data_IF_688430519033
#
_entry.id   IF_688430519033
#
_cell.length_a   1.000
_cell.length_b   1.000
_cell.length_c   1.000
_cell.angle_alpha   90.00
_cell.angle_beta   90.00
_cell.angle_gamma   90.00
#
_symmetry.space_group_name_H-M   'P 1'
#
loop_
_entity.id
_entity.type
_entity.pdbx_description
1 polymer ?
#
# COMPACT_ATOMS: atom_id res chain seq x y z
N UNK A 1 6.05 1.09 -53.77
CA UNK A 1 5.60 1.30 -52.25
C UNK A 1 6.19 0.53 -51.72
N UNK A 2 7.52 0.25 -50.57
CA UNK A 2 7.74 -0.62 -49.74
C UNK A 2 8.44 0.04 -48.78
N UNK A 3 7.42 -0.04 -47.13
CA UNK A 3 7.65 0.28 -46.11
C UNK A 3 8.92 -0.92 -45.42
N UNK A 4 10.35 -0.49 -44.98
CA UNK A 4 11.18 -1.68 -44.07
C UNK A 4 10.39 -1.86 -42.85
N UNK A 5 10.34 -3.34 -43.01
CA UNK A 5 9.97 -3.75 -41.80
C UNK A 5 10.74 -3.64 -40.68
N UNK A 6 9.96 -2.53 -39.80
CA UNK A 6 10.53 -2.58 -38.19
C UNK A 6 10.59 -4.10 -37.61
N UNK A 7 11.32 -4.23 -37.03
CA UNK A 7 11.65 -5.52 -36.16
C UNK A 7 10.51 -5.12 -34.68
N UNK A 8 9.53 -6.30 -34.53
CA UNK A 8 9.21 -5.88 -33.58
C UNK A 8 9.42 -5.64 -32.58
N UNK A 9 9.36 -4.54 -31.73
CA UNK A 9 9.79 -4.39 -30.33
C UNK A 9 8.74 -5.13 -29.48
N UNK A 10 9.76 -6.97 -28.87
CA UNK A 10 9.18 -7.28 -27.91
C UNK A 10 9.29 -6.43 -27.34
N UNK A 11 8.00 -5.61 -26.33
CA UNK A 11 7.92 -5.49 -25.29
C UNK A 11 7.91 -6.60 -24.22
N UNK A 12 8.62 -6.22 -23.25
CA UNK A 12 8.80 -7.41 -22.21
C UNK A 12 7.70 -7.71 -21.77
N UNK A 13 6.77 -8.89 -21.72
CA UNK A 13 5.72 -9.12 -21.15
C UNK A 13 6.12 -8.98 -19.92
N UNK A 14 5.31 -8.63 -19.17
CA UNK A 14 5.41 -8.22 -17.69
C UNK A 14 6.08 -8.96 -16.80
N UNK A 15 7.35 -8.52 -16.12
CA UNK A 15 7.85 -9.15 -15.30
C UNK A 15 7.49 -9.80 -14.45
N UNK A 16 7.41 -10.96 -14.05
CA UNK A 16 6.37 -11.77 -12.85
C UNK A 16 6.43 -10.91 -11.71
N UNK A 17 4.99 -9.91 -11.39
CA UNK A 17 4.38 -9.28 -10.52
C UNK A 17 5.53 -10.01 -9.42
N UNK A 18 6.44 -9.88 -8.85
CA UNK A 18 7.33 -10.30 -7.45
C UNK A 18 5.75 -10.09 -6.60
N UNK A 19 5.75 -11.76 -6.08
CA UNK A 19 4.59 -12.39 -5.22
C UNK A 19 3.99 -11.36 -4.29
N UNK A 20 3.04 -10.20 -4.71
CA UNK A 20 2.80 -9.26 -3.81
C UNK A 20 1.95 -9.84 -2.66
N UNK A 21 2.46 -9.39 -1.36
CA UNK A 21 2.46 -10.02 -0.38
C UNK A 21 1.19 -10.12 0.09
N UNK A 22 0.21 -10.79 0.23
CA UNK A 22 -1.16 -11.49 0.16
C UNK A 22 -1.64 -10.69 1.95
N UNK A 23 -0.94 -10.30 2.63
CA UNK A 23 -1.54 -8.69 3.63
C UNK A 23 -2.01 -7.95 2.75
N UNK A 24 -1.31 -7.45 2.04
CA UNK A 24 -1.64 -6.30 1.32
C UNK A 24 -3.19 -6.56 0.15
N UNK A 25 -3.58 -7.38 0.39
CA UNK A 25 -4.97 -7.67 -0.28
C UNK A 25 -5.96 -7.44 0.35
N UNK A 26 -5.76 -7.49 1.71
CA UNK A 26 -7.20 -7.39 2.61
C UNK A 26 -7.19 -6.05 2.36
N UNK A 27 -8.77 -6.06 2.13
CA UNK A 27 -10.01 -4.77 2.17
C UNK A 27 -9.48 -3.69 3.40
N UNK A 28 -9.88 -2.87 3.26
CA UNK A 28 -9.01 -1.67 4.28
C UNK A 28 -9.66 -1.71 5.58
N UNK A 29 -10.83 -2.61 5.72
CA UNK A 29 -11.90 -2.46 6.71
C UNK A 29 -10.97 -3.43 7.92
N UNK A 30 -11.35 -4.48 7.21
CA UNK A 30 -10.58 -6.28 7.24
C UNK A 30 -8.82 -5.76 8.09
N UNK A 31 -8.00 -4.82 7.26
CA UNK A 31 -6.77 -4.24 7.39
C UNK A 31 -6.79 -3.79 8.83
N UNK A 32 -7.66 -2.58 9.06
CA UNK A 32 -7.62 -2.17 10.30
C UNK A 32 -7.90 -2.82 11.67
N UNK A 33 -9.10 -3.95 11.41
CA UNK A 33 -9.50 -4.61 12.72
C UNK A 33 -8.42 -5.14 12.82
N UNK A 34 -7.68 -5.79 11.83
CA UNK A 34 -6.33 -6.79 12.00
C UNK A 34 -5.24 -6.51 12.61
N UNK A 35 -5.02 -4.82 12.57
CA UNK A 35 -3.99 -4.07 13.25
C UNK A 35 -4.30 -3.95 14.72
N UNK A 36 -5.24 -3.91 15.28
CA UNK A 36 -5.26 -3.70 17.09
C UNK A 36 -7.01 -4.19 17.83
N UNK A 37 -6.79 -4.45 18.61
CA UNK A 37 -7.76 -5.00 19.37
C UNK A 37 -9.13 -4.39 19.75
N UNK A 38 -8.78 -2.93 19.73
CA UNK A 38 -9.36 -1.44 20.14
C UNK A 38 -10.63 -1.54 19.26
N UNK A 39 -10.13 -1.39 17.83
CA UNK A 39 -10.60 -1.21 16.77
C UNK A 39 -10.84 0.27 16.76
N UNK A 40 -10.19 1.20 17.40
CA UNK A 40 -9.33 2.29 17.08
C UNK A 40 -9.50 2.74 15.55
N UNK A 41 -8.59 2.16 15.30
CA UNK A 41 -7.91 2.24 13.87
C UNK A 41 -9.32 2.05 12.53
N UNK A 42 -10.56 2.00 13.06
CA UNK A 42 -11.48 2.48 12.27
C UNK A 42 -11.81 3.46 11.98
N UNK A 43 -11.95 4.54 12.49
CA UNK A 43 -12.04 5.75 12.83
C UNK A 43 -11.51 6.65 11.46
N UNK A 44 -10.41 5.63 10.99
CA UNK A 44 -9.60 5.89 9.59
C UNK A 44 -10.13 5.65 8.38
N UNK A 45 -10.95 4.61 8.07
CA UNK A 45 -11.17 4.00 7.06
C UNK A 45 -12.02 4.72 6.03
N UNK A 46 -12.77 5.19 6.20
CA UNK A 46 -13.82 6.48 5.29
C UNK A 46 -13.07 7.47 4.20
N UNK A 47 -11.57 7.77 5.16
CA UNK A 47 -10.86 9.14 4.81
C UNK A 47 -9.75 8.23 3.94
N UNK A 48 -9.27 7.19 4.66
CA UNK A 48 -8.31 6.03 3.76
C UNK A 48 -8.98 5.91 2.25
N UNK A 49 -10.31 5.18 2.55
CA UNK A 49 -11.19 4.57 1.55
C UNK A 49 -11.60 5.83 0.20
N UNK A 50 -11.74 6.97 0.57
CA UNK A 50 -11.87 7.66 -0.61
C UNK A 50 -10.60 8.50 -1.31
N UNK A 51 -9.21 7.89 -0.68
CA UNK A 51 -8.05 8.15 -0.81
C UNK A 51 -7.28 8.01 -1.96
N UNK A 52 -7.62 6.44 -1.30
CA UNK A 52 -6.72 5.04 -1.56
C UNK A 52 -7.70 3.95 -2.30
N UNK A 53 -7.43 3.36 -3.27
CA UNK A 53 -7.74 1.93 -3.99
C UNK A 53 -7.73 0.90 -3.57
N UNK A 54 -6.50 0.78 -3.10
CA UNK A 54 -6.06 -0.86 -1.81
C UNK A 54 -4.65 -0.50 -1.29
N UNK A 55 -4.94 -1.47 -0.16
CA UNK A 55 -3.65 -1.64 0.97
C UNK A 55 -2.38 -1.97 -0.31
N UNK A 56 -2.36 -2.45 -1.42
CA UNK A 56 -0.81 -2.20 -2.09
C UNK A 56 -0.69 -0.82 -2.93
N UNK A 57 -1.63 -0.14 -3.17
CA UNK A 57 -0.93 1.45 -3.37
C UNK A 57 -0.59 2.10 -2.66
N UNK A 58 -1.47 2.10 -1.29
CA UNK A 58 -0.39 2.32 -0.16
C UNK A 58 0.77 1.82 0.14
N UNK A 59 1.29 1.01 0.16
CA UNK A 59 2.18 0.09 0.31
C UNK A 59 3.14 0.86 -0.84
N UNK A 60 2.78 0.60 -2.01
CA UNK A 60 4.03 1.20 -3.29
C UNK A 60 3.89 2.84 -3.15
N UNK A 61 3.24 4.32 -2.72
CA UNK A 61 3.46 4.66 -2.42
C UNK A 61 4.41 5.25 -1.37
N UNK A 62 3.96 4.43 -0.06
CA UNK A 62 4.62 5.02 1.03
C UNK A 62 5.42 4.38 2.01
N UNK A 63 5.58 2.97 1.60
CA UNK A 63 6.57 2.32 2.01
C UNK A 63 7.99 2.18 1.19
N UNK A 64 8.68 2.41 2.15
CA UNK A 64 10.26 2.51 1.88
C UNK A 64 11.55 1.86 2.45
N UNK A 65 12.39 0.86 2.38
CA UNK A 65 13.57 0.77 3.22
C UNK A 65 12.94 0.56 4.49
N UNK A 66 11.74 -0.34 4.95
CA UNK A 66 11.41 -1.11 5.81
C UNK A 66 10.42 -0.11 6.36
N UNK A 67 10.30 1.02 6.13
CA UNK A 67 9.51 2.15 6.63
C UNK A 67 8.54 2.66 5.99
N UNK A 68 7.11 2.86 6.63
CA UNK A 68 6.42 4.35 6.22
C UNK A 68 6.61 5.27 6.65
N UNK A 69 6.79 5.89 5.19
CA UNK A 69 6.83 7.33 5.35
C UNK A 69 5.63 8.32 5.90
N UNK A 70 6.59 9.21 6.50
CA UNK A 70 5.59 10.09 7.50
C UNK A 70 4.33 11.28 6.79
N UNK A 71 4.73 11.03 5.34
CA UNK A 71 3.36 11.47 4.28
C UNK A 71 2.11 11.02 4.30
N UNK A 72 1.91 9.46 4.51
CA UNK A 72 0.98 8.73 4.95
C UNK A 72 0.49 9.09 6.02
N UNK A 73 0.98 9.42 7.15
CA UNK A 73 -0.03 10.44 8.35
C UNK A 73 -0.42 11.64 8.00
N UNK A 74 0.10 12.27 7.37
CA UNK A 74 -0.25 13.52 6.98
C UNK A 74 -1.56 13.76 6.14
N UNK A 75 -1.64 12.41 5.07
CA UNK A 75 -2.19 12.30 3.93
C UNK A 75 -3.62 11.72 4.60
N UNK A 76 -3.76 10.79 5.47
CA UNK A 76 -5.03 10.32 6.04
C UNK A 76 -5.26 11.00 7.32
N UNK A 77 -4.95 12.11 7.88
CA UNK A 77 -5.16 12.75 8.74
C UNK A 77 -4.66 11.80 10.46
N UNK A 78 -3.99 10.89 10.33
CA UNK A 78 -3.63 10.44 11.75
C UNK A 78 -2.84 11.18 12.22
N UNK A 79 -3.10 11.43 13.38
CA UNK A 79 -2.00 12.60 14.13
C UNK A 79 -2.17 12.09 15.22
N UNK A 80 -2.76 11.08 15.75
CA UNK A 80 -2.11 10.31 17.36
C UNK A 80 -1.07 9.62 17.29
N UNK A 81 0.06 9.92 18.41
CA UNK A 81 1.38 9.17 17.98
C UNK A 81 1.17 7.46 18.71
N UNK A 82 0.26 7.32 19.03
CA UNK A 82 -0.36 6.14 19.53
C UNK A 82 -0.60 5.26 17.88
N UNK A 83 -1.65 5.51 17.53
CA UNK A 83 -1.55 4.94 16.13
C UNK A 83 -0.86 4.70 15.63
N UNK A 84 0.05 5.80 15.14
CA UNK A 84 1.17 6.07 14.11
C UNK A 84 1.61 4.69 14.40
N UNK A 85 2.58 4.66 15.49
CA UNK A 85 3.30 3.57 16.05
C UNK A 85 2.51 2.39 16.07
N UNK A 86 1.25 1.82 15.31
CA UNK A 86 0.50 0.69 15.18
C UNK A 86 0.90 0.66 13.55
N UNK A 87 0.28 1.24 12.85
CA UNK A 87 0.95 1.47 11.41
C UNK A 87 2.47 1.43 11.09
N UNK A 88 3.01 2.44 11.62
CA UNK A 88 4.41 1.08 11.50
C UNK A 88 4.85 0.11 11.99
N UNK A 89 4.74 -0.35 13.18
CA UNK A 89 5.11 -1.47 13.46
C UNK A 89 4.39 -2.82 12.24
N UNK A 90 3.25 -2.08 12.05
CA UNK A 90 2.48 -3.10 11.24
C UNK A 90 2.98 -3.32 9.95
N UNK A 91 3.58 -2.13 9.06
CA UNK A 91 4.29 -2.17 7.73
C UNK A 91 5.53 -2.90 8.47
N UNK A 92 6.24 -2.50 8.89
CA UNK A 92 7.40 -3.49 9.49
C UNK A 92 7.93 -5.01 9.66
N UNK A 93 6.67 -5.39 10.35
CA UNK A 93 6.14 -6.54 10.35
C UNK A 93 6.22 -7.78 9.11
N UNK A 94 5.50 -6.82 8.36
CA UNK A 94 4.16 -7.62 7.50
C UNK A 94 5.07 -7.28 5.70
N UNK A 95 5.63 -5.81 5.65
CA UNK A 95 5.69 -5.51 4.33
C UNK A 95 7.16 -5.52 3.90
N UNK A 96 8.47 -6.42 5.01
CA UNK A 96 9.72 -6.57 4.33
C UNK A 96 9.95 -7.66 3.98
#
# INVERSE_FOLDING_TARGET
ELYPEFPRRTVPVEAPRAAVNPRLRLPFREWLKGMDDSLFLLQYHDHIAANFDSLEQIHEIYFQDGEIKPAFFEDTGIKKLGHRRIFEKWFRDNCR
#
